data_IF_838360381138
#
_entry.id   IF_838360381138
#
_cell.length_a   1.000
_cell.length_b   1.000
_cell.length_c   1.000
_cell.angle_alpha   90.00
_cell.angle_beta   90.00
_cell.angle_gamma   90.00
#
_symmetry.space_group_name_H-M   'P 1'
#
loop_
_entity.id
_entity.type
_entity.pdbx_description
1 polymer ?
#
# COMPACT_ATOMS: atom_id res chain seq x y z
N UNK A 1 13.48 4.59 3.75
CA UNK A 1 13.42 3.08 2.48
C UNK A 1 12.48 2.26 2.50
N UNK A 2 12.31 2.06 1.09
CA UNK A 2 11.23 1.59 0.52
C UNK A 2 11.34 -0.19 0.24
N UNK A 3 10.32 -1.29 0.96
CA UNK A 3 10.38 -2.65 0.28
C UNK A 3 9.46 -3.03 0.28
N UNK A 4 9.19 -3.79 -0.63
CA UNK A 4 7.49 -4.58 -1.59
C UNK A 4 8.61 -6.23 -1.82
N UNK A 5 6.52 -6.64 -1.68
CA UNK A 5 6.91 -7.99 -2.29
C UNK A 5 5.72 -7.96 -3.40
N UNK A 6 5.33 -8.62 -4.44
CA UNK A 6 4.77 -9.03 -5.29
C UNK A 6 4.45 -10.56 -5.70
N UNK A 7 3.08 -10.75 -5.42
CA UNK A 7 2.52 -12.08 -5.66
C UNK A 7 1.71 -12.25 -6.93
N UNK A 8 2.11 -12.13 -8.59
CA UNK A 8 1.03 -11.63 -9.11
C UNK A 8 -0.39 -12.96 -9.16
N UNK A 9 0.11 -13.77 -8.97
CA UNK A 9 -0.50 -15.34 -8.52
C UNK A 9 -2.13 -15.10 -8.24
N UNK A 10 -1.70 -14.32 -7.10
CA UNK A 10 -2.83 -13.80 -5.89
C UNK A 10 -3.25 -12.27 -5.59
N UNK A 11 -2.93 -11.66 -7.06
CA UNK A 11 -2.98 -10.20 -7.14
C UNK A 11 -3.11 -9.10 -5.87
N UNK A 12 -1.65 -9.67 -5.45
CA UNK A 12 -1.47 -9.48 -4.09
C UNK A 12 -0.02 -8.48 -4.18
N UNK A 13 -0.11 -7.50 -3.63
CA UNK A 13 0.76 -6.16 -3.54
C UNK A 13 1.44 -5.55 -1.80
N UNK A 14 2.46 -6.21 -1.02
CA UNK A 14 2.54 -5.83 0.03
C UNK A 14 4.18 -5.34 -0.17
N UNK A 15 3.77 -3.91 0.40
CA UNK A 15 5.33 -3.08 0.87
C UNK A 15 5.32 -2.19 1.94
N UNK A 16 6.43 -1.59 2.49
CA UNK A 16 6.54 -1.57 3.37
C UNK A 16 7.53 -0.13 3.30
N UNK A 17 7.25 1.36 4.08
CA UNK A 17 8.37 2.35 3.96
C UNK A 17 8.84 2.66 5.30
N UNK A 18 10.05 2.44 5.50
CA UNK A 18 10.61 2.97 6.30
C UNK A 18 11.22 4.22 7.18
N UNK A 19 11.55 4.96 7.94
CA UNK A 19 12.17 5.68 8.15
C UNK A 19 13.72 5.85 7.45
N UNK A 20 14.73 7.15 7.20
CA UNK A 20 16.07 7.46 7.20
C UNK A 20 16.37 6.68 5.68
N UNK A 21 15.04 6.53 4.91
CA UNK A 21 15.35 6.50 3.35
C UNK A 21 15.48 7.70 2.69
N UNK A 22 15.34 7.63 1.17
CA UNK A 22 15.24 8.79 0.27
C UNK A 22 14.45 8.80 0.02
N UNK A 23 12.83 10.13 0.45
CA UNK A 23 11.80 10.17 -0.13
C UNK A 23 11.42 9.73 -1.31
N UNK A 24 11.69 10.70 -2.09
CA UNK A 24 11.43 11.09 -3.43
C UNK A 24 11.94 9.89 -4.01
N UNK A 25 13.30 8.85 -3.80
CA UNK A 25 13.35 7.82 -4.42
C UNK A 25 12.84 6.63 -4.25
N UNK A 26 12.39 6.62 -2.91
CA UNK A 26 11.20 5.59 -2.03
C UNK A 26 9.57 5.77 -3.00
N UNK A 27 9.46 7.04 -2.68
CA UNK A 27 7.77 6.93 -3.55
C UNK A 27 7.83 6.71 -4.94
N UNK A 28 8.99 7.19 -6.05
CA UNK A 28 8.96 6.60 -7.05
C UNK A 28 9.18 5.52 -7.41
N UNK A 29 9.91 4.89 -6.63
CA UNK A 29 9.83 2.93 -6.38
C UNK A 29 8.57 2.79 -6.29
N UNK A 30 7.60 2.99 -5.25
CA UNK A 30 6.41 2.49 -4.88
C UNK A 30 5.36 2.76 -5.72
N UNK A 31 5.20 3.98 -6.81
CA UNK A 31 4.54 4.24 -7.98
C UNK A 31 4.57 3.49 -8.88
N UNK A 32 5.88 3.44 -9.07
CA UNK A 32 6.17 1.95 -10.50
C UNK A 32 6.02 0.75 -10.10
N UNK A 33 6.31 0.46 -9.26
CA UNK A 33 6.04 -1.09 -9.07
C UNK A 33 4.60 -1.11 -8.50
N UNK A 34 3.82 -0.34 -8.40
CA UNK A 34 2.80 -0.68 -8.07
C UNK A 34 1.66 -0.47 -9.46
N UNK A 35 2.06 0.45 -10.52
CA UNK A 35 1.54 0.24 -11.48
C UNK A 35 2.35 -1.10 -12.62
N UNK A 36 3.05 -1.82 -11.82
CA UNK A 36 3.62 -2.81 -12.62
C UNK A 36 2.52 -3.97 -12.11
N UNK A 37 2.34 -3.82 -10.70
CA UNK A 37 1.86 -4.91 -10.08
C UNK A 37 -0.37 -4.74 -10.88
N UNK A 38 -0.69 -3.71 -10.89
CA UNK A 38 -1.81 -3.67 -11.53
C UNK A 38 -1.93 -3.74 -12.59
N UNK A 39 -0.95 -3.48 -13.78
CA UNK A 39 -1.19 -4.02 -15.01
C UNK A 39 -1.21 -5.22 -15.10
N UNK A 40 -0.34 -5.84 -14.13
CA UNK A 40 -0.13 -7.80 -14.06
C UNK A 40 -1.62 -8.63 -13.57
N UNK A 41 -2.18 -7.52 -13.05
CA UNK A 41 -3.66 -7.88 -12.24
C UNK A 41 -4.44 -7.67 -13.47
N UNK A 42 -4.38 -6.77 -14.37
CA UNK A 42 -5.17 -6.48 -15.54
C UNK A 42 -6.52 -6.29 -15.34
N UNK A 43 -7.69 -6.77 -15.31
CA UNK A 43 -8.80 -6.28 -15.03
C UNK A 43 -9.71 -6.79 -13.69
N UNK A 44 -8.73 -7.92 -13.24
CA UNK A 44 -8.35 -8.19 -11.53
C UNK A 44 -8.31 -6.92 -10.50
N UNK A 45 -9.23 -6.77 -9.67
CA UNK A 45 -8.36 -6.12 -8.41
C UNK A 45 -7.60 -6.25 -7.65
N UNK A 46 -6.80 -5.81 -7.70
CA UNK A 46 -5.13 -6.08 -6.79
C UNK A 46 -5.33 -5.46 -5.37
N UNK A 47 -5.06 -6.66 -4.62
CA UNK A 47 -5.07 -6.45 -3.35
C UNK A 47 -3.93 -5.89 -2.73
N UNK A 48 -3.80 -4.62 -2.22
CA UNK A 48 -2.40 -3.88 -2.07
C UNK A 48 -2.45 -3.88 -0.33
N UNK A 49 -1.51 -3.76 0.47
CA UNK A 49 -1.02 -3.43 1.59
C UNK A 49 0.45 -3.11 2.14
N UNK A 50 0.30 -1.86 2.58
CA UNK A 50 1.15 -0.46 3.05
C UNK A 50 1.15 -0.78 4.44
N UNK A 51 2.47 -0.99 4.76
CA UNK A 51 3.11 -0.86 6.30
C UNK A 51 3.76 0.62 6.47
N UNK A 52 3.10 1.65 6.98
CA UNK A 52 3.82 2.75 7.28
C UNK A 52 4.30 2.73 8.82
N UNK A 53 5.72 2.70 8.81
CA UNK A 53 6.65 2.82 9.84
C UNK A 53 6.87 4.21 10.60
N UNK A 54 6.64 4.51 11.85
CA UNK A 54 6.94 5.85 12.64
C UNK A 54 8.64 6.59 11.83
N UNK A 55 8.43 7.48 11.54
CA UNK A 55 9.66 8.31 11.28
C UNK A 55 9.96 8.54 9.72
N UNK A 56 8.87 7.73 8.95
CA UNK A 56 8.50 8.03 7.34
C UNK A 56 8.26 8.98 6.63
N UNK A 57 9.02 10.13 6.29
CA UNK A 57 8.37 11.50 6.26
C UNK A 57 7.59 11.54 5.25
N UNK A 58 6.56 13.15 5.38
CA UNK A 58 5.99 13.41 4.68
C UNK A 58 6.23 13.26 3.31
N UNK A 59 5.16 12.82 2.23
CA UNK A 59 5.23 12.52 0.46
C UNK A 59 5.50 13.98 -0.02
N UNK A 60 7.10 13.97 -0.71
CA UNK A 60 6.88 15.45 -1.71
C UNK A 60 5.95 15.24 -2.32
N UNK A 61 5.94 16.80 -3.15
CA UNK A 61 4.99 17.25 -3.26
C UNK A 61 5.33 16.98 -5.01
N UNK A 62 6.18 16.24 -5.84
CA UNK A 62 5.75 15.40 -6.98
C UNK A 62 5.21 13.79 -6.49
N UNK A 63 5.16 13.39 -5.53
CA UNK A 63 4.78 11.70 -5.25
C UNK A 63 3.17 12.18 -4.61
N UNK A 64 3.01 13.46 -4.61
CA UNK A 64 1.67 13.92 -4.12
C UNK A 64 0.80 14.38 -5.69
N UNK A 65 1.55 14.74 -6.50
CA UNK A 65 0.52 14.97 -7.81
C UNK A 65 0.17 13.35 -8.65
N UNK A 66 1.46 12.42 -8.32
CA UNK A 66 1.34 10.96 -8.77
C UNK A 66 0.63 10.09 -8.38
N UNK A 67 0.27 10.30 -6.81
CA UNK A 67 -0.96 9.84 -6.19
C UNK A 67 -2.50 10.15 -6.90
N UNK A 68 -2.34 11.22 -7.36
CA UNK A 68 -3.21 11.67 -8.16
C UNK A 68 -3.78 11.47 -9.60
N UNK A 69 -2.61 11.46 -10.35
CA UNK A 69 -2.89 10.43 -11.62
C UNK A 69 -2.80 9.24 -11.80
N UNK A 70 -2.35 8.42 -10.71
CA UNK A 70 -2.50 6.91 -10.53
C UNK A 70 -4.47 6.52 -10.00
N UNK A 71 -4.67 7.66 -9.22
CA UNK A 71 -6.01 7.50 -8.87
C UNK A 71 -7.13 8.28 -10.09
N UNK A 72 -6.53 8.75 -10.83
CA UNK A 72 -7.78 8.94 -12.10
C UNK A 72 -7.11 8.50 -13.52
N UNK A 73 -6.49 7.81 -13.66
CA UNK A 73 -6.04 7.25 -14.86
C UNK A 73 -6.55 5.67 -15.22
N UNK A 74 -7.31 5.12 -14.26
CA UNK A 74 -8.04 3.89 -14.30
C UNK A 74 -6.58 2.72 -14.50
N UNK A 75 -5.77 2.78 -14.63
CA UNK A 75 -5.01 2.00 -14.72
C UNK A 75 -4.45 0.96 -13.45
N UNK A 76 -5.32 0.97 -12.51
CA UNK A 76 -4.80 0.55 -11.44
C UNK A 76 -6.48 0.55 -10.68
N UNK A 77 -7.07 -1.16 -10.71
CA UNK A 77 -7.92 -1.19 -9.90
C UNK A 77 -7.95 -1.78 -8.55
N UNK A 78 -7.46 -0.88 -7.64
CA UNK A 78 -7.34 -1.84 -6.26
C UNK A 78 -7.83 -1.14 -4.92
N UNK A 79 -7.87 -2.38 -3.95
CA UNK A 79 -8.26 -2.63 -2.52
C UNK A 79 -6.63 -2.03 -1.63
N UNK A 80 -7.00 -1.15 -1.02
CA UNK A 80 -5.46 -0.52 -0.45
C UNK A 80 -6.18 -0.84 1.23
N UNK A 81 -5.61 -1.56 1.97
CA UNK A 81 -5.29 -1.43 3.18
C UNK A 81 -4.14 -0.73 3.63
N UNK A 82 -3.84 0.27 4.58
CA UNK A 82 -2.67 1.16 5.01
C UNK A 82 -2.82 1.21 6.17
N UNK A 83 -1.25 0.61 7.19
CA UNK A 83 -1.73 0.17 8.26
C UNK A 83 -0.34 1.05 9.12
N UNK A 84 -0.74 1.13 9.92
CA UNK A 84 -0.02 2.30 11.09
C UNK A 84 -0.26 2.01 11.98
N UNK A 85 0.81 2.04 13.01
CA UNK A 85 0.70 2.61 14.24
C UNK A 85 0.61 3.53 14.98
N UNK A 86 0.46 4.75 14.24
CA UNK A 86 0.37 6.16 14.74
C UNK A 86 -1.11 6.44 14.43
N UNK A 87 -1.67 7.24 15.50
CA UNK A 87 -3.36 7.31 15.51
C UNK A 87 -3.60 9.15 14.25
N UNK A 88 -2.69 9.77 14.65
CA UNK A 88 -2.73 10.89 13.85
C UNK A 88 -2.86 11.03 12.55
N UNK A 89 -1.77 9.89 12.51
CA UNK A 89 -1.62 9.69 10.67
C UNK A 89 -2.82 9.15 9.92
N UNK A 90 -3.22 8.17 10.99
CA UNK A 90 -4.69 7.27 10.19
C UNK A 90 -5.88 8.26 10.33
N UNK A 91 -5.86 9.01 11.71
CA UNK A 91 -6.92 10.37 11.28
C UNK A 91 -7.02 11.29 10.61
N UNK A 92 -5.65 11.45 10.15
CA UNK A 92 -5.55 12.56 8.90
C UNK A 92 -5.97 11.62 7.70
N UNK A 93 -5.44 10.51 6.98
CA UNK A 93 -5.55 9.43 5.77
C UNK A 93 -7.40 8.94 6.19
N UNK A 94 -8.00 8.92 7.21
CA UNK A 94 -9.34 8.75 7.14
C UNK A 94 -10.16 9.47 7.27
N UNK A 95 -9.62 11.10 7.17
CA UNK A 95 -10.84 12.19 6.58
C UNK A 95 -10.29 12.55 5.21
N UNK A 96 -9.29 12.05 4.93
CA UNK A 96 -8.39 12.36 3.49
C UNK A 96 -9.53 11.25 2.43
N UNK A 97 -9.91 9.86 2.97
CA UNK A 97 -10.73 9.16 2.03
C UNK A 97 -12.20 9.65 2.31
N UNK A 98 -12.60 10.38 2.71
CA UNK A 98 -14.18 10.53 2.98
C UNK A 98 -14.46 11.69 1.91
N UNK A 99 -13.38 12.78 1.84
CA UNK A 99 -13.64 13.21 0.65
C UNK A 99 -13.13 12.64 -0.68
N UNK A 100 -12.65 11.06 -0.80
CA UNK A 100 -11.72 10.81 -1.90
C UNK A 100 -13.42 10.02 -2.31
N UNK A 101 -14.29 9.83 -3.41
CA UNK A 101 -15.31 9.01 -4.41
C UNK A 101 -14.70 8.64 -5.61
N UNK A 102 -14.24 7.36 -5.58
CA UNK A 102 -13.98 6.66 -6.89
C UNK A 102 -13.53 5.27 -6.39
N UNK A 103 -14.47 4.38 -7.73
CA UNK A 103 -14.79 3.31 -7.56
C UNK A 103 -13.21 2.68 -7.73
N UNK A 104 -12.69 2.99 -8.52
CA UNK A 104 -11.16 2.13 -9.27
C UNK A 104 -9.94 2.19 -8.34
N UNK A 105 -10.15 2.94 -7.03
CA UNK A 105 -9.28 2.76 -5.98
C UNK A 105 -9.58 2.85 -4.52
N UNK A 106 -9.80 2.05 -3.73
CA UNK A 106 -10.96 1.84 -2.50
C UNK A 106 -9.30 1.89 -1.86
N UNK A 107 -9.70 3.03 -0.47
CA UNK A 107 -8.26 2.40 0.51
C UNK A 107 -9.08 2.15 2.22
N UNK A 108 -8.50 2.00 3.19
CA UNK A 108 -8.62 2.11 4.69
C UNK A 108 -7.59 1.62 4.95
N UNK A 109 -7.34 3.02 6.45
CA UNK A 109 -6.66 3.06 7.57
C UNK A 109 -6.93 1.53 8.49
N UNK A 110 -5.83 0.95 8.74
CA UNK A 110 -6.14 0.21 10.01
C UNK A 110 -5.03 0.20 11.14
N UNK A 111 -5.16 0.41 12.04
CA UNK A 111 -4.41 0.08 13.26
C UNK A 111 -2.86 -1.14 13.45
N UNK A 112 -3.21 -2.47 12.63
CA UNK A 112 -2.97 -3.79 12.87
C UNK A 112 -3.32 -4.26 11.60
N UNK A 113 -2.28 -5.28 11.20
CA UNK A 113 -2.94 -6.23 10.15
C UNK A 113 -3.81 -7.45 10.32
N UNK A 114 -4.33 -7.59 11.81
CA UNK A 114 -5.20 -8.29 12.55
C UNK A 114 -6.34 -7.24 11.71
N UNK A 115 -6.92 -6.37 11.61
CA UNK A 115 -8.01 -5.86 11.59
C UNK A 115 -8.20 -5.09 9.97
N UNK A 116 -6.63 -5.34 9.53
CA UNK A 116 -7.04 -4.94 8.02
C UNK A 116 -6.96 -6.58 7.04
N UNK A 117 -6.94 -7.46 7.51
CA UNK A 117 -6.78 -8.74 6.68
C UNK A 117 -8.91 -8.93 6.52
N UNK A 118 -9.37 -8.99 7.52
CA UNK A 118 -10.69 -9.17 7.28
C UNK A 118 -11.55 -8.51 6.24
N UNK A 119 -11.05 -6.99 6.55
CA UNK A 119 -11.67 -6.16 5.13
C UNK A 119 -11.35 -6.33 4.16
N UNK A 120 -10.08 -6.90 4.12
CA UNK A 120 -9.32 -6.90 2.56
C UNK A 120 -9.96 -8.57 2.15
N UNK A 121 -10.00 -9.91 2.98
CA UNK A 121 -10.92 -10.36 2.50
C UNK A 121 -12.17 -10.55 2.10
N UNK A 122 -12.73 -9.85 2.80
CA UNK A 122 -14.25 -9.38 2.27
C UNK A 122 -14.60 -8.94 0.70
N UNK A 123 -13.80 -7.86 1.14
CA UNK A 123 -13.55 -6.84 -0.73
C UNK A 123 -13.00 -8.61 -1.70
N UNK A 124 -12.30 -8.94 -1.61
CA UNK A 124 -11.46 -10.10 -2.20
C UNK A 124 -12.20 -11.23 -2.89
N UNK A 125 -13.54 -11.40 -1.83
CA UNK A 125 -14.22 -12.58 -1.83
C UNK A 125 -13.81 -14.17 -1.23
N UNK A 126 -12.64 -14.08 -0.77
CA UNK A 126 -11.98 -15.20 0.05
C UNK A 126 -10.28 -14.85 0.64
N UNK A 127 -9.84 -15.55 0.83
CA UNK A 127 -8.69 -15.91 1.62
C UNK A 127 -7.64 -15.21 1.40
N UNK A 128 -6.85 -14.65 1.73
CA UNK A 128 -5.36 -13.48 1.01
C UNK A 128 -4.21 -14.53 0.80
N UNK A 129 -4.39 -15.49 0.95
CA UNK A 129 -3.35 -16.52 0.57
C UNK A 129 -2.17 -16.43 1.86
N UNK A 130 -1.06 -15.78 0.76
CA UNK A 130 0.40 -15.88 1.75
C UNK A 130 0.87 -14.67 2.64
N UNK A 131 -0.91 -13.56 2.75
CA UNK A 131 -0.17 -12.51 2.97
C UNK A 131 0.30 -11.90 4.49
N UNK A 132 0.07 -12.79 5.28
CA UNK A 132 0.63 -13.41 6.53
C UNK A 132 2.08 -13.43 6.51
N UNK A 133 2.65 -14.35 5.91
CA UNK A 133 4.13 -14.31 5.75
C UNK A 133 4.97 -13.57 5.14
N UNK A 134 4.04 -12.90 4.05
CA UNK A 134 4.80 -11.77 3.28
C UNK A 134 5.02 -10.67 4.28
N UNK A 135 3.93 -10.02 5.03
CA UNK A 135 4.22 -9.27 6.05
C UNK A 135 5.12 -9.44 6.89
N UNK A 136 4.95 -10.85 7.65
CA UNK A 136 6.10 -11.13 8.98
C UNK A 136 7.79 -11.20 8.05
N UNK A 137 7.77 -11.43 6.48
CA UNK A 137 8.74 -11.82 5.84
C UNK A 137 9.61 -9.84 5.58
N UNK A 138 8.92 -8.92 5.12
CA UNK A 138 9.07 -7.71 5.19
C UNK A 138 9.24 -6.87 6.79
N UNK A 139 8.74 -7.59 7.45
CA UNK A 139 8.74 -6.93 8.99
C UNK A 139 10.13 -7.35 9.60
N UNK A 140 10.70 -8.77 9.27
CA UNK A 140 11.93 -9.35 10.10
C UNK A 140 13.25 -9.51 9.34
N UNK A 141 13.01 -8.83 7.80
CA UNK A 141 14.10 -9.17 7.24
C UNK A 141 14.92 -7.85 7.79
N UNK A 142 16.12 -7.85 8.30
CA UNK A 142 16.86 -6.28 8.53
C UNK A 142 17.78 -5.74 7.35
N UNK A 143 16.88 -4.61 7.26
CA UNK A 143 17.84 -3.81 6.37
C UNK A 143 19.38 -4.22 5.94
N UNK A 144 19.64 -5.03 4.57
CA UNK A 144 20.73 -5.18 4.57
C UNK A 144 21.44 -3.77 4.36
N UNK A 145 22.64 -3.34 4.95
CA UNK A 145 23.38 -2.43 4.64
C UNK A 145 23.78 -2.44 3.13
N UNK A 146 23.87 -1.72 2.48
CA UNK A 146 24.84 -1.50 1.60
C UNK A 146 25.77 -0.80 1.96
#
# INVERSE_FOLDING_TARGET
MYRFIHKPDHHLFVCALYGGGKPAEDFATHFRELRKAGLAAGQNRLTVVVLLRPGHPLPPPSARSEVAALMSSGDVLADIAVISTNPVVRGVLTAVSWVKSGDMVTFRMFPTWAHASPWLEERRGGPLGPADQLITELMHKPAMSA
#
